data_IF_351783328209
#
_entry.id   IF_351783328209
#
_cell.length_a   1.000
_cell.length_b   1.000
_cell.length_c   1.000
_cell.angle_alpha   90.00
_cell.angle_beta   90.00
_cell.angle_gamma   90.00
#
_symmetry.space_group_name_H-M   'P 1'
#
loop_
_entity.id
_entity.type
_entity.pdbx_description
1 polymer ?
#
# COMPACT_ATOMS: atom_id res chain seq x y z
N UNK A 1 41.09 -10.87 2.87
CA UNK A 1 39.95 -11.33 2.57
C UNK A 1 38.99 -10.56 2.52
N UNK A 2 38.64 -9.52 1.39
CA UNK A 2 38.09 -8.45 1.65
C UNK A 2 36.68 -9.32 1.24
N UNK A 3 35.83 -8.98 2.63
CA UNK A 3 34.12 -8.97 1.67
C UNK A 3 33.48 -7.42 1.28
N UNK A 4 33.66 -7.64 -0.08
CA UNK A 4 32.99 -6.97 -0.87
C UNK A 4 31.71 -6.65 -0.76
N UNK A 5 30.95 -6.08 0.25
CA UNK A 5 29.66 -5.53 0.40
C UNK A 5 29.38 -5.46 -0.98
N UNK A 6 28.31 -6.25 -2.27
CA UNK A 6 27.87 -6.35 -2.85
C UNK A 6 26.07 -4.95 -2.56
N UNK A 7 26.79 -3.98 -2.79
CA UNK A 7 26.07 -2.93 -2.48
C UNK A 7 24.96 -3.47 -3.71
N UNK A 8 23.49 -3.62 -3.16
CA UNK A 8 22.51 -4.09 -3.90
C UNK A 8 21.86 -2.94 -4.66
N UNK A 9 21.51 -2.91 -6.11
CA UNK A 9 21.69 -2.25 -7.11
C UNK A 9 19.72 -1.97 -7.28
N UNK A 10 19.38 -1.39 -6.59
CA UNK A 10 17.75 -1.14 -6.69
C UNK A 10 17.31 -0.75 -7.99
N UNK A 11 16.45 -1.20 -8.86
CA UNK A 11 16.13 -0.82 -10.12
C UNK A 11 14.62 -0.60 -9.93
N UNK A 12 13.69 0.57 -10.74
CA UNK A 12 12.31 1.23 -10.38
C UNK A 12 12.12 0.15 -10.95
N UNK A 13 10.68 -0.73 -10.50
CA UNK A 13 10.00 -2.09 -11.12
C UNK A 13 7.74 -1.43 -11.87
N UNK A 14 7.99 -1.36 -12.45
CA UNK A 14 6.77 -1.07 -12.99
C UNK A 14 5.71 -2.00 -12.35
N UNK A 15 4.69 -1.17 -11.65
CA UNK A 15 3.41 -2.00 -11.24
C UNK A 15 2.23 -2.68 -12.45
N UNK A 16 1.74 -3.52 -12.09
CA UNK A 16 0.70 -3.27 -12.69
C UNK A 16 -0.78 -2.81 -12.52
N UNK A 17 -1.49 -3.12 -13.44
CA UNK A 17 -2.87 -2.10 -13.32
C UNK A 17 -3.39 -2.70 -12.29
N UNK A 18 -3.62 -3.49 -11.17
CA UNK A 18 -4.17 -4.08 -10.41
C UNK A 18 -3.19 -3.05 -8.84
N UNK A 19 -2.19 -3.41 -8.89
CA UNK A 19 -1.40 -3.04 -7.87
C UNK A 19 -1.55 -1.23 -7.70
N UNK A 20 -1.53 -0.58 -8.99
CA UNK A 20 -1.67 1.03 -9.25
C UNK A 20 -2.98 1.00 -8.67
N UNK A 21 -4.04 0.28 -9.38
CA UNK A 21 -5.59 0.48 -8.27
C UNK A 21 -5.72 0.25 -6.51
N UNK A 22 -5.29 -0.92 -6.04
CA UNK A 22 -4.72 -0.90 -4.68
C UNK A 22 -4.18 0.57 -4.11
N UNK A 23 -2.76 0.80 -5.19
CA UNK A 23 -1.98 2.09 -4.29
C UNK A 23 -2.90 3.00 -4.48
N UNK A 24 -3.30 3.49 -5.41
CA UNK A 24 -4.56 4.97 -5.54
C UNK A 24 -5.32 5.01 -4.49
N UNK A 25 -6.06 3.74 -3.75
CA UNK A 25 -6.77 3.79 -2.62
C UNK A 25 -6.40 3.75 -1.52
N UNK A 26 -5.03 3.57 -1.37
CA UNK A 26 -4.38 3.96 0.15
C UNK A 26 -3.59 5.20 0.33
N UNK A 27 -3.42 6.27 -1.05
CA UNK A 27 -2.90 7.19 -1.45
C UNK A 27 -4.12 8.16 -0.26
N UNK A 28 -3.93 9.08 0.50
CA UNK A 28 -4.19 9.34 1.24
C UNK A 28 -3.86 9.21 2.71
N UNK A 29 -4.34 8.03 2.98
CA UNK A 29 -4.53 7.39 4.15
C UNK A 29 -3.28 7.22 5.15
N UNK A 30 -3.55 7.29 6.28
CA UNK A 30 -2.35 7.29 7.51
C UNK A 30 -2.12 5.85 7.89
N UNK A 31 -0.54 5.32 8.13
CA UNK A 31 -0.59 4.17 8.76
C UNK A 31 -0.27 4.05 9.94
N UNK A 32 -1.37 3.56 10.65
CA UNK A 32 -1.66 2.81 12.01
C UNK A 32 -0.74 1.82 12.89
N UNK A 33 -0.32 1.09 11.99
CA UNK A 33 0.47 -0.53 12.70
C UNK A 33 0.89 -1.29 11.41
N UNK A 34 1.68 -2.40 11.62
CA UNK A 34 1.97 -3.26 11.08
C UNK A 34 2.54 -4.88 11.66
N UNK A 35 2.16 -5.59 10.81
CA UNK A 35 2.47 -6.86 11.48
C UNK A 35 3.39 -7.65 9.68
N UNK A 36 3.83 -8.64 10.32
CA UNK A 36 4.37 -9.29 9.24
C UNK A 36 4.12 -10.81 9.51
N UNK A 37 3.28 -11.85 8.59
CA UNK A 37 3.11 -13.07 9.08
C UNK A 37 2.48 -14.02 7.49
N UNK A 38 3.65 -15.19 7.41
CA UNK A 38 3.61 -15.68 6.03
C UNK A 38 3.94 -15.26 4.81
N UNK A 39 5.41 -14.70 4.77
CA UNK A 39 6.07 -14.08 3.37
C UNK A 39 4.86 -12.57 3.19
N UNK A 40 4.28 -12.15 3.94
CA UNK A 40 3.29 -11.32 3.58
C UNK A 40 3.76 -9.77 5.01
N UNK A 41 3.35 -8.92 4.14
CA UNK A 41 3.22 -7.56 4.97
C UNK A 41 2.02 -7.01 5.26
N UNK A 42 1.53 -7.00 6.65
CA UNK A 42 0.13 -6.28 6.49
C UNK A 42 0.63 -4.82 7.27
N UNK A 43 -0.41 -3.91 6.71
CA UNK A 43 -0.60 -2.66 7.26
C UNK A 43 -1.78 -2.30 7.31
N UNK A 44 -2.14 -1.78 8.68
CA UNK A 44 -3.46 -1.31 8.82
C UNK A 44 -3.23 0.59 9.13
N UNK A 45 -3.92 0.81 8.03
CA UNK A 45 -4.46 2.09 7.75
C UNK A 45 -5.77 2.79 8.53
N UNK A 46 -5.81 3.95 8.63
CA UNK A 46 -6.73 4.93 9.50
C UNK A 46 -8.26 4.52 8.46
N UNK A 47 -8.04 4.02 7.62
CA UNK A 47 -9.36 4.15 6.87
C UNK A 47 -10.25 2.88 7.33
N UNK A 48 -9.69 2.10 8.35
CA UNK A 48 -10.37 0.74 8.61
C UNK A 48 -10.11 -0.13 7.70
N UNK A 49 -8.99 -0.35 6.93
CA UNK A 49 -8.48 -1.22 5.97
C UNK A 49 -7.22 -1.66 6.68
N UNK A 50 -6.60 -2.97 5.95
CA UNK A 50 -5.49 -4.05 5.88
C UNK A 50 -5.06 -3.88 4.56
N UNK A 51 -4.01 -3.18 4.52
CA UNK A 51 -3.30 -3.24 3.39
C UNK A 51 -1.79 -4.47 2.98
N UNK A 52 -2.33 -5.28 2.58
CA UNK A 52 -1.33 -6.60 2.52
C UNK A 52 -0.67 -6.84 1.15
N UNK A 53 0.98 -6.67 1.56
CA UNK A 53 1.85 -7.04 0.42
C UNK A 53 2.34 -8.46 0.58
N UNK A 54 2.57 -9.36 -0.72
CA UNK A 54 2.92 -10.68 -0.31
C UNK A 54 4.44 -10.19 -1.13
N UNK A 55 4.94 -11.50 -0.63
CA UNK A 55 6.48 -12.09 -1.46
C UNK A 55 7.12 -11.61 -2.71
N UNK A 56 5.58 -12.02 -3.43
CA UNK A 56 6.04 -11.78 -4.89
C UNK A 56 5.68 -10.74 -5.31
N UNK A 57 5.01 -9.53 -4.65
CA UNK A 57 4.71 -8.46 -4.94
C UNK A 57 3.32 -8.06 -5.14
N UNK A 58 2.69 -8.81 -4.89
CA UNK A 58 0.71 -8.79 -5.43
C UNK A 58 0.54 -7.85 -3.75
N UNK A 59 -0.43 -7.64 -4.15
CA UNK A 59 -1.37 -6.70 -3.26
C UNK A 59 -2.58 -7.26 -2.28
N UNK A 60 -3.14 -6.61 -1.59
CA UNK A 60 -4.84 -6.64 -1.63
C UNK A 60 -4.73 -5.55 -0.32
N UNK A 61 -6.31 -5.18 -0.63
CA UNK A 61 -6.67 -4.18 0.36
C UNK A 61 -8.00 -4.65 0.83
N UNK A 62 -8.31 -4.93 1.99
CA UNK A 62 -9.23 -5.27 2.73
C UNK A 62 -9.87 -4.81 3.89
N UNK A 63 -11.10 -4.57 4.45
CA UNK A 63 -11.58 -3.87 5.64
C UNK A 63 -10.91 -4.80 6.77
N UNK A 64 -10.06 -4.40 7.66
CA UNK A 64 -9.59 -4.96 8.70
C UNK A 64 -10.00 -6.40 9.33
N UNK A 65 -11.38 -6.21 9.82
CA UNK A 65 -12.47 -7.60 10.18
C UNK A 65 -12.34 -9.10 9.22
N UNK A 66 -12.21 -8.33 7.76
CA UNK A 66 -11.85 -9.55 6.58
C UNK A 66 -11.07 -9.88 6.86
N UNK A 67 -9.95 -8.84 6.55
CA UNK A 67 -8.16 -9.47 6.48
C UNK A 67 -7.86 -10.36 7.65
N UNK A 68 -8.08 -9.83 8.99
CA UNK A 68 -7.84 -10.55 10.15
C UNK A 68 -8.55 -12.36 9.97
N UNK A 69 -9.68 -12.15 9.21
CA UNK A 69 -10.49 -13.69 9.61
C UNK A 69 -9.87 -14.17 8.06
N UNK A 70 -8.90 -14.00 7.44
CA UNK A 70 -8.73 -14.90 6.45
C UNK A 70 -7.40 -15.75 6.53
N UNK A 71 -6.96 -14.87 7.39
CA UNK A 71 -4.75 -15.17 8.27
C UNK A 71 -5.14 -16.35 8.37
N UNK A 72 -4.47 -17.20 8.13
CA UNK A 72 -4.10 -18.56 8.73
C UNK A 72 -3.63 -19.06 10.25
N UNK A 73 -4.27 -18.02 11.14
CA UNK A 73 -3.96 -18.20 12.09
C UNK A 73 -4.56 -18.98 13.29
N UNK A 74 -4.15 -19.40 14.40
CA UNK A 74 -4.82 -20.29 15.47
C UNK A 74 -6.15 -18.93 16.28
N UNK A 75 -7.08 -19.08 16.60
CA UNK A 75 -8.38 -18.53 17.20
C UNK A 75 -7.82 -17.12 17.97
N UNK A 76 -6.94 -17.35 19.19
CA UNK A 76 -6.29 -16.90 20.18
C UNK A 76 -5.30 -15.41 19.62
N UNK A 77 -4.70 -15.89 18.25
CA UNK A 77 -3.27 -14.64 17.64
C UNK A 77 -4.11 -13.99 16.92
N UNK A 78 -5.24 -14.17 16.82
CA UNK A 78 -6.67 -13.54 15.39
C UNK A 78 -7.20 -12.45 16.57
N UNK A 79 -8.11 -12.84 17.98
CA UNK A 79 -8.24 -12.15 18.78
C UNK A 79 -7.23 -10.99 19.23
N UNK A 80 -5.98 -11.20 19.37
CA UNK A 80 -4.69 -10.43 20.04
C UNK A 80 -4.58 -9.24 18.90
N UNK A 81 -4.50 -9.66 17.52
CA UNK A 81 -4.21 -8.71 15.96
C UNK A 81 -5.47 -7.86 15.99
N UNK A 82 -7.00 -8.57 16.47
CA UNK A 82 -8.00 -7.47 16.52
C UNK A 82 -8.21 -6.69 18.02
N UNK A 83 -7.70 -7.34 18.83
CA UNK A 83 -7.57 -5.73 20.24
C UNK A 83 -6.42 -4.93 19.59
N UNK A 84 -4.99 -5.69 19.17
CA UNK A 84 -4.25 -4.48 19.10
C UNK A 84 -4.74 -3.41 18.05
N UNK A 85 -5.52 -4.02 16.71
CA UNK A 85 -6.52 -2.73 15.35
C UNK A 85 -7.02 -2.00 16.48
N UNK A 86 -7.89 -2.69 17.05
CA UNK A 86 -8.96 -2.04 18.12
C UNK A 86 -8.13 -0.91 18.68
N UNK A 87 -6.99 -1.28 19.37
CA UNK A 87 -6.34 0.15 20.10
C UNK A 87 -5.35 0.90 19.02
N UNK A 88 -5.22 0.66 18.21
CA UNK A 88 -4.70 1.22 16.96
C UNK A 88 -5.59 2.58 16.44
N UNK A 89 -6.71 2.31 16.13
CA UNK A 89 -7.80 2.90 15.51
C UNK A 89 -8.22 3.70 16.43
N UNK A 90 -8.13 3.50 17.99
CA UNK A 90 -8.53 4.43 18.78
C UNK A 90 -7.60 5.64 19.09
N UNK A 91 -6.32 5.23 18.76
CA UNK A 91 -5.27 6.24 19.53
C UNK A 91 -4.49 5.92 20.72
N UNK A 92 -5.12 4.75 21.36
CA UNK A 92 -4.97 4.02 22.42
C UNK A 92 -3.09 4.27 22.78
N UNK A 93 -2.55 4.73 23.56
CA UNK A 93 -1.04 4.61 23.80
C UNK A 93 -0.47 2.61 24.26
N UNK A 94 -1.41 2.26 24.79
CA UNK A 94 -1.49 0.88 24.92
C UNK A 94 -0.04 0.16 24.45
N UNK A 95 0.50 -0.59 24.96
CA UNK A 95 1.43 -1.82 24.90
C UNK A 95 0.73 -2.84 23.59
N UNK A 96 1.12 -2.80 22.25
CA UNK A 96 0.24 -3.99 21.36
C UNK A 96 1.00 -5.11 22.00
N UNK A 97 -0.07 -6.25 21.40
CA UNK A 97 0.59 -8.17 21.72
C UNK A 97 1.36 -8.32 20.21
N UNK A 98 0.63 -8.09 19.17
CA UNK A 98 1.24 -8.53 18.22
C UNK A 98 1.73 -7.84 16.85
N UNK A 99 1.22 -6.71 16.84
CA UNK A 99 1.45 -5.36 15.81
C UNK A 99 2.35 -4.58 16.87
N UNK A 100 3.27 -3.85 15.22
CA UNK A 100 4.01 -2.94 16.13
C UNK A 100 3.10 -1.63 14.98
N UNK A 101 3.75 -0.31 16.04
CA UNK A 101 3.01 0.66 15.80
C UNK A 101 3.98 1.30 15.11
N UNK A 102 3.28 2.35 13.37
CA UNK A 102 3.80 3.22 13.17
C UNK A 102 4.19 4.11 13.71
N UNK A 103 4.82 4.89 13.24
CA UNK A 103 5.47 7.17 13.99
C UNK A 103 4.36 6.86 13.32
N UNK A 104 4.44 8.40 13.77
CA UNK A 104 3.21 9.54 13.01
C UNK A 104 4.12 9.88 11.88
N UNK A 105 3.90 9.51 10.59
CA UNK A 105 4.28 9.75 9.79
C UNK A 105 3.50 10.76 8.63
N UNK A 106 2.07 10.82 8.77
CA UNK A 106 1.10 11.62 8.44
C UNK A 106 0.42 10.80 7.20
N UNK A 107 -0.07 11.65 6.07
CA UNK A 107 -1.08 10.71 4.53
C UNK A 107 0.19 10.63 4.03
N UNK A 108 -0.10 8.90 3.42
CA UNK A 108 0.78 8.58 2.37
C UNK A 108 0.51 9.39 0.89
N UNK A 109 1.63 9.66 0.51
CA UNK A 109 1.90 10.42 -0.30
C UNK A 109 2.24 10.27 -1.81
N UNK A 110 3.42 8.87 -1.20
CA UNK A 110 3.56 8.51 -2.98
C UNK A 110 4.10 6.97 -2.56
N UNK A 111 4.24 5.76 -3.38
CA UNK A 111 4.77 4.22 -3.41
C UNK A 111 5.12 4.17 -4.14
N UNK A 112 6.58 3.75 -4.24
CA UNK A 112 7.57 3.15 -5.33
C UNK A 112 7.63 1.59 -4.98
N UNK A 113 8.37 0.69 -5.95
CA UNK A 113 8.46 -0.44 -6.11
C UNK A 113 9.52 -0.69 -6.74
N UNK A 114 10.72 -1.31 -5.95
CA UNK A 114 12.22 -1.38 -6.16
C UNK A 114 12.26 -2.83 -6.52
N UNK A 115 13.03 -2.95 -7.15
CA UNK A 115 13.60 -4.30 -7.58
C UNK A 115 14.89 -4.82 -7.56
N UNK A 116 16.11 -5.75 -6.57
CA UNK A 116 17.36 -6.29 -7.05
C UNK A 116 17.44 -7.67 -7.43
N UNK A 117 18.63 -7.92 -7.58
CA UNK A 117 18.58 -9.50 -8.45
C UNK A 117 18.36 -10.70 -6.86
N UNK A 118 18.27 -10.29 -5.54
CA UNK A 118 17.71 -11.30 -4.46
C UNK A 118 16.45 -10.30 -3.65
N UNK A 119 15.82 -9.34 -3.94
CA UNK A 119 14.93 -8.88 -3.13
C UNK A 119 14.18 -7.59 -4.00
N UNK A 120 12.94 -7.27 -3.44
CA UNK A 120 11.61 -6.61 -3.83
C UNK A 120 11.70 -5.45 -2.76
N UNK A 121 11.41 -4.22 -2.65
CA UNK A 121 11.25 -3.70 -1.70
C UNK A 121 10.04 -1.98 -2.51
N UNK A 122 9.05 -1.85 -1.17
CA UNK A 122 8.47 -1.05 -1.51
C UNK A 122 8.83 0.08 -0.70
N UNK A 123 8.69 1.05 -1.25
CA UNK A 123 9.04 2.02 -0.23
C UNK A 123 8.19 3.29 -0.72
N UNK A 124 7.22 3.31 1.11
CA UNK A 124 6.08 3.98 0.87
C UNK A 124 6.32 5.50 1.82
N UNK A 125 6.69 6.56 0.77
CA UNK A 125 6.66 7.77 1.41
C UNK A 125 5.12 8.44 2.09
N UNK A 126 5.00 9.11 3.33
CA UNK A 126 3.97 10.05 3.85
C UNK A 126 4.72 11.23 3.88
N UNK A 127 4.24 12.36 4.41
CA UNK A 127 4.24 13.64 4.63
C UNK A 127 5.50 13.91 5.64
N UNK A 128 6.35 12.97 6.80
CA UNK A 128 6.87 13.30 7.98
C UNK A 128 8.04 12.31 7.60
N UNK A 129 7.83 11.21 6.41
CA UNK A 129 8.78 9.97 7.01
C UNK A 129 8.46 9.27 5.58
N UNK A 130 9.31 8.16 6.06
CA UNK A 130 9.27 6.78 4.66
C UNK A 130 9.49 5.53 5.10
N UNK A 131 8.54 4.58 4.85
CA UNK A 131 8.72 3.00 5.60
C UNK A 131 9.10 2.21 4.12
N UNK A 132 10.34 1.58 4.44
CA UNK A 132 10.39 0.37 3.33
C UNK A 132 10.01 -1.02 3.75
N UNK A 133 9.32 -1.37 3.01
CA UNK A 133 9.35 -3.42 3.03
C UNK A 133 9.85 -3.88 2.02
N UNK A 134 10.81 -4.18 3.14
CA UNK A 134 11.53 -5.17 2.27
C UNK A 134 11.74 -7.06 1.89
N UNK A 135 11.90 -7.38 0.74
CA UNK A 135 11.05 -8.72 0.69
C UNK A 135 12.55 -9.75 0.30
N UNK A 136 13.05 -10.46 0.52
CA UNK A 136 14.20 -10.85 0.58
C UNK A 136 13.46 -12.27 -0.12
N UNK A 137 13.89 -12.65 -1.99
CA UNK A 137 13.36 -13.81 -1.67
C UNK A 137 14.42 -14.95 -2.33
N UNK A 138 15.56 -15.14 -1.67
CA UNK A 138 16.43 -16.34 -1.01
C UNK A 138 16.26 -16.37 0.34
N UNK A 139 15.98 -16.07 1.34
CA UNK A 139 15.49 -15.63 2.57
C UNK A 139 13.95 -16.51 2.77
N UNK A 140 12.99 -15.92 1.62
CA UNK A 140 11.30 -15.39 2.13
C UNK A 140 11.02 -14.56 3.21
N UNK A 141 11.94 -13.62 3.57
CA UNK A 141 11.92 -13.09 4.85
C UNK A 141 11.28 -11.22 4.69
N UNK A 142 10.17 -11.15 4.82
CA UNK A 142 9.46 -9.75 4.74
C UNK A 142 10.07 -9.14 6.22
N UNK A 143 10.57 -7.59 5.83
CA UNK A 143 11.04 -6.45 7.14
C UNK A 143 10.23 -5.29 6.69
N UNK A 144 9.90 -4.92 8.14
CA UNK A 144 9.22 -3.05 7.63
C UNK A 144 10.34 -2.75 8.27
N UNK A 145 10.60 -0.98 8.04
CA UNK A 145 11.58 -0.19 8.32
C UNK A 145 10.99 1.17 8.11
N UNK A 146 11.65 1.87 9.24
CA UNK A 146 11.44 3.18 9.11
C UNK A 146 12.23 3.65 8.26
N UNK A 147 12.45 4.24 7.25
CA UNK A 147 13.78 4.98 6.91
C UNK A 147 13.84 6.52 6.81
N UNK A 148 14.93 6.73 8.53
CA UNK A 148 15.36 7.94 8.60
C UNK A 148 16.15 8.80 8.37
N UNK A 149 16.40 9.84 7.45
CA UNK A 149 17.49 10.10 6.58
C UNK A 149 18.22 9.04 5.63
N UNK A 150 18.05 7.99 4.99
CA UNK A 150 18.89 7.63 3.82
C UNK A 150 18.29 8.59 2.75
N UNK A 151 19.85 9.64 2.48
CA UNK A 151 19.98 10.47 1.45
C UNK A 151 19.32 9.88 0.16
N UNK A 152 18.48 10.57 -0.43
CA UNK A 152 17.70 10.17 -1.72
C UNK A 152 18.75 9.89 -2.62
N UNK A 153 18.98 8.37 -2.76
CA UNK A 153 19.49 7.33 -3.63
C UNK A 153 18.59 7.76 -4.88
N UNK A 154 19.01 8.58 -6.25
CA UNK A 154 18.47 9.49 -7.01
C UNK A 154 17.34 8.12 -7.40
N UNK A 155 16.06 8.25 -7.22
CA UNK A 155 15.06 7.84 -8.09
C UNK A 155 14.89 9.28 -8.59
N UNK A 156 15.02 9.41 -10.08
CA UNK A 156 14.51 9.98 -10.38
C UNK A 156 12.54 10.35 -10.29
N UNK A 157 12.11 11.65 -10.40
CA UNK A 157 10.68 11.63 -10.08
C UNK A 157 10.02 11.47 -11.30
N UNK A 158 9.68 10.32 -11.82
CA UNK A 158 8.82 9.43 -13.00
C UNK A 158 7.54 9.71 -12.91
N UNK A 159 7.27 9.16 -11.57
CA UNK A 159 6.17 8.92 -11.13
C UNK A 159 4.55 9.57 -10.77
N UNK A 160 4.81 11.10 -10.50
CA UNK A 160 4.29 11.67 -9.84
C UNK A 160 3.17 12.97 -11.21
N UNK A 161 3.87 12.48 -12.46
CA UNK A 161 3.46 13.40 -13.71
C UNK A 161 2.40 12.47 -14.17
N UNK A 162 3.18 10.92 -14.13
CA UNK A 162 2.67 9.78 -15.10
C UNK A 162 1.50 9.42 -14.56
N UNK A 163 1.34 9.82 -12.99
CA UNK A 163 0.00 8.93 -11.97
C UNK A 163 -1.02 10.17 -12.69
N UNK A 164 -0.74 11.56 -12.63
CA UNK A 164 -1.43 13.02 -12.63
C UNK A 164 -2.40 12.79 -14.33
N UNK A 165 -1.53 12.18 -15.24
CA UNK A 165 -1.78 11.87 -16.68
C UNK A 165 -2.33 10.90 -16.87
N UNK A 166 -2.89 10.03 -16.03
CA UNK A 166 -3.14 8.29 -15.75
C UNK A 166 -4.33 8.70 -15.77
N UNK A 167 -4.72 9.35 -14.42
CA UNK A 167 -5.83 10.04 -13.58
C UNK A 167 -6.53 10.64 -14.16
N UNK A 168 -6.05 11.42 -15.16
CA UNK A 168 -6.39 12.65 -16.11
C UNK A 168 -7.33 11.46 -17.44
N UNK A 169 -6.23 10.86 -17.91
CA UNK A 169 -7.00 9.82 -19.02
C UNK A 169 -7.87 8.36 -18.69
N UNK A 170 -7.72 8.58 -17.75
CA UNK A 170 -9.44 7.32 -16.79
C UNK A 170 -9.92 8.49 -16.83
N UNK A 171 -10.50 9.25 -16.33
CA UNK A 171 -11.38 10.35 -16.33
C UNK A 171 -11.97 10.86 -17.43
N UNK A 172 -10.96 10.97 -18.70
CA UNK A 172 -11.80 11.73 -19.98
C UNK A 172 -12.15 10.33 -20.50
N UNK A 173 -11.35 9.37 -20.53
CA UNK A 173 -11.94 7.73 -21.18
C UNK A 173 -13.54 7.50 -20.47
N UNK A 174 -13.76 7.63 -19.21
CA UNK A 174 -15.31 7.39 -18.44
C UNK A 174 -16.31 8.40 -19.05
N UNK A 175 -15.40 9.90 -19.08
CA UNK A 175 -16.24 11.00 -19.46
C UNK A 175 -16.76 10.57 -20.81
N UNK A 176 -15.86 10.30 -22.07
CA UNK A 176 -16.10 10.24 -23.34
C UNK A 176 -17.02 8.26 -23.44
N UNK A 177 -17.01 7.44 -22.34
CA UNK A 177 -17.63 6.24 -22.35
C UNK A 177 -19.17 6.62 -21.98
N UNK A 178 -19.40 7.52 -21.32
CA UNK A 178 -20.97 7.83 -20.82
C UNK A 178 -21.48 8.86 -21.32
N UNK A 179 -20.67 9.82 -22.49
CA UNK A 179 -21.13 10.27 -22.86
C UNK A 179 -22.16 9.50 -24.16
N UNK A 180 -21.21 8.65 -24.88
CA UNK A 180 -21.52 7.56 -25.70
C UNK A 180 -22.61 6.73 -25.41
N UNK A 181 -22.92 6.47 -23.60
CA UNK A 181 -24.07 5.68 -23.15
C UNK A 181 -25.21 7.03 -23.82
N UNK A 182 -25.03 7.77 -22.98
CA UNK A 182 -26.26 9.03 -22.69
C UNK A 182 -26.48 9.91 -24.38
N UNK A 183 -25.60 9.69 -24.78
CA UNK A 183 -26.19 10.41 -26.31
C UNK A 183 -25.86 12.14 -26.22
N UNK A 184 -25.28 12.35 -25.03
CA UNK A 184 -24.73 13.60 -24.50
C UNK A 184 -23.71 13.89 -23.50
N UNK A 185 -23.32 15.23 -23.01
CA UNK A 185 -22.77 15.76 -22.08
C UNK A 185 -23.22 15.18 -20.95
N UNK A 186 -22.29 13.80 -20.04
CA UNK A 186 -22.77 13.90 -18.89
C UNK A 186 -22.82 14.77 -17.49
N UNK A 187 -23.20 14.71 -16.93
CA UNK A 187 -23.14 15.84 -15.87
C UNK A 187 -22.42 15.51 -14.83
N UNK A 188 -21.53 16.15 -13.92
CA UNK A 188 -20.56 15.80 -12.99
C UNK A 188 -21.21 14.54 -11.54
N UNK A 189 -22.66 15.18 -11.41
CA UNK A 189 -23.12 13.66 -10.41
C UNK A 189 -23.61 12.57 -11.04
N UNK A 190 -24.12 12.61 -12.42
CA UNK A 190 -24.05 11.25 -13.70
C UNK A 190 -22.83 10.25 -13.51
N UNK A 191 -21.57 11.35 -13.45
CA UNK A 191 -20.23 10.59 -13.50
C UNK A 191 -20.07 9.80 -12.06
N UNK A 192 -20.40 10.76 -11.37
CA UNK A 192 -19.63 10.12 -9.71
C UNK A 192 -20.79 9.18 -9.24
N UNK A 193 -22.21 8.61 -9.76
CA UNK A 193 -23.31 7.50 -9.98
C UNK A 193 -22.93 6.43 -10.36
N UNK A 194 -22.60 6.57 -11.61
CA UNK A 194 -21.84 6.10 -12.44
C UNK A 194 -20.80 5.24 -12.36
N UNK A 195 -19.61 5.95 -11.47
CA UNK A 195 -18.47 5.68 -11.24
C UNK A 195 -18.89 4.22 -9.70
N UNK A 196 -19.39 5.06 -9.09
CA UNK A 196 -20.48 4.29 -7.32
C UNK A 196 -21.15 3.12 -8.11
N UNK A 197 -21.67 2.82 -9.19
CA UNK A 197 -22.61 1.88 -9.50
C UNK A 197 -21.42 0.54 -10.07
N UNK A 198 -20.27 1.26 -11.03
CA UNK A 198 -19.33 0.11 -11.20
C UNK A 198 -18.17 -0.20 -10.66
N UNK A 199 -17.86 0.80 -9.51
CA UNK A 199 -16.97 -0.09 -7.93
C UNK A 199 -17.70 -0.98 -7.27
N UNK A 200 -18.92 -0.50 -6.55
CA UNK A 200 -19.56 -1.38 -5.52
C UNK A 200 -19.94 -3.43 -6.33
N UNK A 201 -19.56 -3.34 -7.26
CA UNK A 201 -20.24 -5.04 -7.88
C UNK A 201 -18.76 -5.30 -8.31
N UNK A 202 -17.70 -5.66 -7.24
CA UNK A 202 -16.88 -7.17 -7.21
C UNK A 202 -16.58 -6.93 -5.89
#
# INVERSE_FOLDING_TARGET
MSDRSITDVWIPRQTSTHQDHVIAHVLGATLLGSFVFDEASYILLDIGFVWTIFLDGEMGLLPHPVAVSELELDPARKEQIRADIDLLLIGSAATLALMVRASDLGAITDVAFLESSTSRRFVITAESGRVAITMSLSSREVQVMNLKDEPEESAEPSSSMELNEIAEAEHEYLHQRLREELGREPTEPELEEWLRQHTEGY
#
